data_IF_764361989876
#
_entry.id   IF_764361989876
#
_cell.length_a   1.000
_cell.length_b   1.000
_cell.length_c   1.000
_cell.angle_alpha   90.00
_cell.angle_beta   90.00
_cell.angle_gamma   90.00
#
_symmetry.space_group_name_H-M   'P 1'
#
loop_
_entity.id
_entity.type
_entity.pdbx_description
1 polymer ?
#
# COMPACT_ATOMS: atom_id res chain seq x y z
N UNK A 1 3.44 6.18 -7.46
CA UNK A 1 3.42 4.44 -8.00
C UNK A 1 2.70 4.59 -9.53
N UNK A 2 3.36 4.11 -10.60
CA UNK A 2 2.55 3.86 -12.10
C UNK A 2 2.13 2.11 -12.28
N UNK A 3 1.55 1.73 -12.91
CA UNK A 3 1.86 0.05 -13.47
C UNK A 3 2.94 0.48 -14.82
N UNK A 4 3.30 1.32 -15.07
CA UNK A 4 4.25 1.47 -16.02
C UNK A 4 5.30 0.73 -15.34
N UNK A 5 5.92 1.82 -14.10
CA UNK A 5 7.11 2.00 -13.63
C UNK A 5 7.14 -0.01 -12.91
N UNK A 6 5.92 -0.28 -12.80
CA UNK A 6 6.28 -2.13 -12.33
C UNK A 6 6.32 -2.77 -12.85
N UNK A 7 5.93 -2.22 -14.23
CA UNK A 7 6.30 -3.51 -15.66
C UNK A 7 7.77 -3.10 -16.20
N UNK A 8 8.32 -1.91 -16.15
CA UNK A 8 9.45 -1.72 -16.62
C UNK A 8 10.49 -2.48 -15.27
N UNK A 9 9.93 -2.36 -14.02
CA UNK A 9 11.10 -3.69 -12.48
C UNK A 9 10.64 -4.83 -13.67
N UNK A 10 9.59 -5.55 -14.36
CA UNK A 10 9.09 -6.93 -14.89
C UNK A 10 8.62 -7.34 -13.47
N UNK A 11 8.28 -6.56 -12.58
CA UNK A 11 6.80 -6.63 -11.37
C UNK A 11 5.46 -7.23 -12.25
N UNK A 12 5.23 -8.62 -13.03
CA UNK A 12 3.73 -9.08 -13.45
C UNK A 12 2.69 -9.22 -13.06
N UNK A 13 2.89 -9.83 -11.20
CA UNK A 13 2.37 -10.20 -10.35
C UNK A 13 1.10 -8.73 -9.84
N UNK A 14 -0.38 -9.14 -10.43
CA UNK A 14 -1.07 -8.06 -9.71
C UNK A 14 -1.37 -7.98 -8.07
N UNK A 15 -0.72 -8.94 -7.61
CA UNK A 15 -0.39 -8.51 -5.60
C UNK A 15 0.21 -8.15 -5.07
N UNK A 16 1.66 -8.36 -6.09
CA UNK A 16 2.92 -7.18 -5.44
C UNK A 16 2.87 -5.84 -6.18
N UNK A 17 1.82 -5.65 -7.20
CA UNK A 17 1.77 -4.12 -8.00
C UNK A 17 0.50 -3.71 -7.17
N UNK A 18 -0.51 -4.47 -6.40
CA UNK A 18 -1.67 -3.61 -5.61
C UNK A 18 -0.53 -3.57 -4.39
N UNK A 19 -0.36 -4.31 -3.51
CA UNK A 19 0.52 -3.80 -2.42
C UNK A 19 1.64 -2.84 -2.34
N UNK A 20 2.49 -3.07 -3.89
CA UNK A 20 3.48 -1.59 -3.74
C UNK A 20 2.10 -0.30 -3.73
N UNK A 21 1.13 -0.39 -4.64
CA UNK A 21 0.01 0.76 -4.67
C UNK A 21 -0.35 1.53 -3.99
N UNK A 22 -0.84 0.51 -2.93
CA UNK A 22 -1.21 0.57 -1.41
C UNK A 22 -0.48 1.16 -0.51
N UNK A 23 0.45 0.35 -0.57
CA UNK A 23 1.49 1.23 0.62
C UNK A 23 2.13 2.75 -0.16
N UNK A 24 2.59 3.15 -1.42
CA UNK A 24 2.93 4.41 -1.77
C UNK A 24 1.72 5.32 -2.32
N UNK A 25 0.49 4.63 -2.09
CA UNK A 25 -0.45 6.09 -2.28
C UNK A 25 -1.58 6.02 -1.29
N UNK A 26 -2.61 6.93 -1.02
CA UNK A 26 -3.75 7.31 -0.63
C UNK A 26 -4.71 6.03 -0.44
N UNK A 27 -5.86 6.12 0.72
CA UNK A 27 -6.94 4.87 0.33
C UNK A 27 -7.82 5.39 -0.98
N UNK A 28 -7.58 6.76 -1.63
CA UNK A 28 -8.26 6.60 -2.85
C UNK A 28 -7.61 5.66 -4.05
N UNK A 29 -6.30 5.51 -3.93
CA UNK A 29 -5.43 4.27 -4.93
C UNK A 29 -5.38 3.32 -4.66
N UNK A 30 -5.98 3.18 -3.47
CA UNK A 30 -6.56 1.28 -2.89
C UNK A 30 -8.15 1.54 -3.83
N UNK A 31 -8.47 2.31 -3.38
CA UNK A 31 -10.10 2.27 -4.07
C UNK A 31 -9.96 2.25 -5.57
N UNK A 32 -9.28 2.72 -6.61
CA UNK A 32 -8.70 2.77 -7.98
C UNK A 32 -8.23 1.70 -8.15
N UNK A 33 -7.59 0.84 -7.47
CA UNK A 33 -6.84 -0.44 -7.68
C UNK A 33 -7.48 -1.46 -7.98
N UNK A 34 -8.76 -1.71 -6.68
CA UNK A 34 -10.23 -2.18 -6.76
C UNK A 34 -10.68 -1.82 -8.49
N UNK A 35 -10.77 -0.81 -8.75
CA UNK A 35 -11.42 -0.76 -10.38
C UNK A 35 -10.43 -1.48 -11.38
N UNK A 36 -8.96 -1.30 -11.31
CA UNK A 36 -7.72 -2.07 -12.26
C UNK A 36 -8.20 -3.50 -12.19
N UNK A 37 -7.94 -4.11 -10.96
CA UNK A 37 -8.19 -5.75 -10.78
C UNK A 37 -8.36 -5.69 -9.14
N UNK A 38 -9.34 -6.83 -9.13
CA UNK A 38 -9.77 -7.35 -7.88
C UNK A 38 -8.53 -7.52 -7.00
N UNK A 39 -7.98 -8.51 -7.10
CA UNK A 39 -6.74 -9.19 -6.73
C UNK A 39 -5.53 -7.78 -5.92
N UNK A 40 -5.27 -7.14 -7.31
CA UNK A 40 -4.48 -5.62 -6.89
C UNK A 40 -4.98 -4.93 -6.04
N UNK A 41 -6.64 -4.54 -5.71
CA UNK A 41 -7.35 -3.55 -4.64
C UNK A 41 -7.25 -4.88 -3.30
N UNK A 42 -7.36 -5.67 -3.35
CA UNK A 42 -6.85 -5.91 -2.12
C UNK A 42 -5.68 -6.08 -1.73
N UNK A 43 -4.88 -6.60 -2.45
CA UNK A 43 -3.16 -6.20 -1.58
C UNK A 43 -2.82 -4.81 -1.40
N UNK A 44 -3.72 -4.44 -2.11
CA UNK A 44 -3.66 -2.36 -1.98
C UNK A 44 -4.16 -2.39 -0.63
N UNK A 45 -4.98 -3.23 -0.18
CA UNK A 45 -6.27 -2.75 1.23
C UNK A 45 -5.01 -3.59 2.08
N UNK A 46 -4.49 -4.66 2.52
CA UNK A 46 -3.89 -5.02 3.03
C UNK A 46 -2.31 -4.14 3.40
N UNK A 47 -1.91 -3.74 2.75
CA UNK A 47 -0.96 -2.64 2.62
C UNK A 47 -0.98 -1.31 3.30
N UNK A 48 -2.00 -0.88 3.35
CA UNK A 48 -2.31 -0.12 4.08
C UNK A 48 -3.15 -0.28 5.30
N UNK A 49 -3.96 -1.50 5.95
CA UNK A 49 -4.44 -1.88 7.07
C UNK A 49 -3.15 -2.33 7.53
N UNK A 50 -2.06 -2.97 7.23
CA UNK A 50 -0.39 -2.70 7.61
C UNK A 50 0.09 -1.94 8.52
N UNK A 51 0.11 -0.59 7.33
CA UNK A 51 0.96 0.80 7.47
C UNK A 51 -0.19 1.38 8.63
N UNK A 52 -1.38 1.05 8.89
CA UNK A 52 -2.11 1.81 9.83
C UNK A 52 -1.86 1.18 11.16
N UNK A 53 -1.35 -0.26 11.51
CA UNK A 53 -1.12 -1.11 12.52
C UNK A 53 -0.01 -0.56 13.02
N UNK A 54 1.05 -0.38 12.14
CA UNK A 54 2.34 -0.45 11.93
C UNK A 54 3.02 1.11 12.64
N UNK A 55 1.82 2.16 12.47
CA UNK A 55 1.90 3.74 12.60
C UNK A 55 1.39 3.61 13.87
N UNK A 56 0.52 3.06 14.32
CA UNK A 56 -0.34 2.55 15.83
C UNK A 56 0.52 2.14 16.69
N UNK A 57 1.54 1.60 16.11
CA UNK A 57 2.68 0.84 17.47
C UNK A 57 3.56 1.74 17.43
N UNK A 58 3.98 2.18 16.57
CA UNK A 58 5.40 3.18 16.35
C UNK A 58 5.30 5.17 17.13
N UNK A 59 4.06 5.18 16.57
CA UNK A 59 3.42 6.15 17.58
C UNK A 59 3.37 6.60 18.91
N UNK A 60 3.02 5.64 19.89
CA UNK A 60 3.28 6.12 21.32
C UNK A 60 4.49 5.61 21.84
N UNK A 61 5.65 5.22 20.74
CA UNK A 61 6.61 5.42 21.72
C UNK A 61 7.71 6.65 20.61
N UNK A 62 6.81 6.42 19.58
CA UNK A 62 7.69 7.95 19.15
C UNK A 62 7.11 9.22 19.77
N UNK A 63 5.85 9.64 20.56
CA UNK A 63 5.42 10.45 21.31
C UNK A 63 6.34 10.53 22.39
N UNK A 64 6.23 9.32 22.71
CA UNK A 64 7.22 9.08 24.40
C UNK A 64 8.66 9.25 24.20
N UNK A 65 9.38 9.22 23.18
CA UNK A 65 10.56 9.84 22.72
C UNK A 65 10.28 11.77 22.62
N UNK A 66 9.62 12.02 22.45
CA UNK A 66 10.00 13.53 22.03
C UNK A 66 9.41 14.64 23.32
N UNK A 67 8.20 13.89 23.90
CA UNK A 67 7.86 14.53 25.41
C UNK A 67 8.93 14.22 26.39
#
# INVERSE_FOLDING_TARGET
>A
MSWNTQTVLRIKDWRARGFSVGLASHGIGTARAFQVNPTAGAYAGIAMALNALLTSLIVPVLVRWLI
#
